data_IF_951515461664
#
_entry.id   IF_951515461664
#
_cell.length_a   1.000
_cell.length_b   1.000
_cell.length_c   1.000
_cell.angle_alpha   90.00
_cell.angle_beta   90.00
_cell.angle_gamma   90.00
#
_symmetry.space_group_name_H-M   'P 1'
#
loop_
_entity.id
_entity.type
_entity.pdbx_description
1 polymer ?
#
# COMPACT_ATOMS: atom_id res chain seq x y z
N UNK A 1 -19.71 -12.00 -6.62
CA UNK A 1 -18.19 -10.51 -6.70
C UNK A 1 -16.95 -11.63 -6.39
N UNK A 2 -16.24 -11.25 -7.18
CA UNK A 2 -14.70 -11.58 -7.08
C UNK A 2 -13.99 -11.60 -5.81
N UNK A 3 -13.57 -12.34 -4.85
CA UNK A 3 -12.73 -11.86 -3.70
C UNK A 3 -11.44 -11.06 -4.08
N UNK A 4 -11.38 -9.93 -2.81
CA UNK A 4 -10.42 -9.28 -2.83
C UNK A 4 -9.35 -9.86 -2.93
N UNK A 5 -8.41 -11.21 -2.53
CA UNK A 5 -7.11 -11.67 -2.69
C UNK A 5 -7.33 -11.94 -4.21
N UNK A 6 -8.29 -12.26 -4.96
CA UNK A 6 -8.22 -12.81 -6.78
C UNK A 6 -7.99 -11.22 -7.01
N UNK A 7 -8.59 -10.47 -6.77
CA UNK A 7 -8.33 -9.12 -7.59
C UNK A 7 -6.73 -8.56 -7.39
N UNK A 8 -6.36 -8.45 -5.81
CA UNK A 8 -4.77 -7.98 -5.88
C UNK A 8 -3.70 -8.98 -6.94
N UNK A 9 -3.69 -10.07 -6.58
CA UNK A 9 -3.27 -10.96 -7.36
C UNK A 9 -3.07 -10.90 -8.51
N UNK A 10 -4.17 -10.63 -9.41
CA UNK A 10 -4.65 -10.06 -10.78
C UNK A 10 -3.84 -8.73 -10.95
N UNK A 11 -3.91 -7.99 -9.93
CA UNK A 11 -3.63 -6.29 -10.32
C UNK A 11 -1.65 -6.65 -10.02
N UNK A 12 -1.08 -7.26 -9.84
CA UNK A 12 0.62 -7.97 -9.30
C UNK A 12 0.75 -8.31 -10.39
N UNK A 13 0.22 -9.21 -11.15
CA UNK A 13 0.07 -9.96 -12.47
C UNK A 13 0.53 -8.69 -13.55
N UNK A 14 -0.90 -7.87 -13.61
CA UNK A 14 -1.09 -6.81 -14.48
C UNK A 14 0.33 -5.88 -14.41
N UNK A 15 0.74 -5.46 -13.38
CA UNK A 15 1.76 -4.52 -12.95
C UNK A 15 3.06 -4.96 -13.21
N UNK A 16 3.07 -6.51 -13.58
CA UNK A 16 4.37 -7.08 -13.47
C UNK A 16 5.83 -6.46 -12.35
N UNK A 17 5.13 -6.68 -11.12
CA UNK A 17 5.98 -7.06 -10.17
C UNK A 17 6.07 -7.69 -9.13
N UNK A 18 7.66 -8.26 -9.23
CA UNK A 18 7.89 -9.08 -8.61
C UNK A 18 7.41 -9.62 -7.19
N UNK A 19 7.49 -10.63 -6.73
CA UNK A 19 6.73 -10.92 -5.58
C UNK A 19 7.30 -11.37 -3.92
N UNK A 20 9.03 -10.79 -3.99
CA UNK A 20 9.63 -11.29 -2.93
C UNK A 20 9.63 -10.41 -2.18
N UNK A 21 8.27 -9.75 -1.74
CA UNK A 21 7.87 -8.78 -0.83
C UNK A 21 7.24 -9.47 0.44
N UNK A 22 7.39 -9.19 1.56
CA UNK A 22 6.68 -10.22 2.85
C UNK A 22 5.12 -8.74 2.65
N UNK A 23 4.88 -7.33 2.70
CA UNK A 23 4.29 -6.83 2.65
C UNK A 23 4.31 -5.90 1.47
N UNK A 24 2.80 -5.47 1.24
CA UNK A 24 1.79 -4.67 0.37
C UNK A 24 1.16 -3.90 0.96
N UNK A 25 1.66 -2.73 0.66
CA UNK A 25 0.84 -1.50 1.46
C UNK A 25 0.56 -0.29 0.10
N UNK A 26 -1.24 -0.94 -0.24
CA UNK A 26 -1.70 0.14 -0.95
C UNK A 26 -2.25 1.36 -0.30
N UNK A 27 -1.31 2.78 -0.88
CA UNK A 27 -2.31 4.11 -0.53
C UNK A 27 -2.69 4.66 -1.20
N UNK A 28 -4.27 5.13 -0.89
CA UNK A 28 -5.20 6.21 -1.82
C UNK A 28 -4.45 7.31 -2.02
N UNK A 29 -4.45 8.07 -2.77
CA UNK A 29 -3.86 9.62 -2.56
C UNK A 29 -4.96 10.38 -2.69
N UNK A 30 -6.70 9.91 -3.01
CA UNK A 30 -7.82 10.70 -2.49
C UNK A 30 -8.32 10.00 -1.54
N UNK A 31 -9.30 10.17 -0.72
CA UNK A 31 -10.35 9.57 0.05
C UNK A 31 -9.97 10.16 2.21
N UNK A 32 -10.10 9.40 2.97
CA UNK A 32 -9.65 9.89 4.25
C UNK A 32 -8.74 10.43 4.78
N UNK A 33 -8.38 11.57 5.01
CA UNK A 33 -7.63 12.59 5.07
C UNK A 33 -6.65 11.96 6.60
N UNK A 34 -7.10 11.68 7.35
CA UNK A 34 -6.51 10.90 8.49
C UNK A 34 -5.72 9.49 8.52
N UNK A 35 -6.95 8.77 7.83
CA UNK A 35 -5.78 7.17 7.06
C UNK A 35 -5.24 7.74 6.12
N UNK A 36 -4.89 8.34 5.20
CA UNK A 36 -4.46 8.53 4.31
C UNK A 36 -2.67 9.12 4.99
N UNK A 37 -2.97 9.95 5.90
CA UNK A 37 -1.95 10.74 6.51
C UNK A 37 -1.29 9.68 7.27
N UNK A 38 -1.99 8.19 7.82
CA UNK A 38 -1.22 7.39 8.63
C UNK A 38 -0.22 6.76 7.86
N UNK A 39 -0.91 6.67 6.19
CA UNK A 39 -0.25 5.93 5.83
C UNK A 39 0.75 6.22 4.50
N UNK A 40 0.90 7.38 4.62
CA UNK A 40 1.92 9.05 4.24
C UNK A 40 3.19 8.55 5.04
N UNK A 41 2.93 8.48 6.52
CA UNK A 41 3.51 8.57 7.33
C UNK A 41 3.88 7.48 8.09
N UNK A 42 3.97 6.15 7.54
CA UNK A 42 4.27 4.79 7.69
C UNK A 42 5.29 4.63 6.81
N UNK A 43 4.76 5.02 5.21
CA UNK A 43 5.21 4.99 3.83
C UNK A 43 6.99 5.60 4.35
N UNK A 44 6.58 6.78 4.81
CA UNK A 44 7.78 7.82 5.21
C UNK A 44 9.12 7.23 5.85
N UNK A 45 8.35 6.24 6.76
CA UNK A 45 9.39 6.07 7.99
C UNK A 45 9.88 4.88 7.68
N UNK A 46 9.56 4.37 6.57
CA UNK A 46 9.91 2.56 6.48
C UNK A 46 10.27 2.16 4.96
N UNK A 47 9.89 3.28 3.96
CA UNK A 47 10.60 3.85 2.71
C UNK A 47 12.01 2.93 2.57
N UNK A 48 12.91 2.64 3.09
CA UNK A 48 14.18 1.62 3.13
C UNK A 48 13.86 0.54 3.27
N UNK A 49 12.58 -0.35 3.68
CA UNK A 49 12.25 -1.70 3.76
C UNK A 49 12.21 -2.57 2.79
N UNK A 50 13.18 -3.22 1.66
CA UNK A 50 12.79 -3.49 0.74
C UNK A 50 11.34 -4.59 1.01
N UNK A 51 11.47 -5.33 2.67
CA UNK A 51 10.35 -6.38 2.60
C UNK A 51 8.91 -5.67 2.36
N UNK A 52 8.88 -4.18 2.10
CA UNK A 52 7.49 -3.68 2.11
C UNK A 52 7.73 -2.85 0.61
N UNK A 53 6.42 -3.54 -0.51
CA UNK A 53 6.23 -2.77 -1.65
C UNK A 53 4.98 -1.60 -1.43
N UNK A 54 5.21 -0.45 -1.36
CA UNK A 54 4.49 0.62 -1.53
C UNK A 54 3.77 0.82 -2.98
N UNK A 55 2.10 0.43 -2.91
CA UNK A 55 1.52 0.32 -4.32
C UNK A 55 0.77 2.41 -4.14
N UNK A 56 0.79 3.25 -4.77
CA UNK A 56 0.56 4.27 -4.39
C UNK A 56 -0.56 4.45 -5.81
N UNK A 57 -1.83 5.03 -5.16
CA UNK A 57 -3.00 4.95 -5.90
C UNK A 57 -3.91 5.83 -6.51
N UNK A 58 -4.61 6.38 -7.34
CA UNK A 58 -5.65 7.65 -7.38
C UNK A 58 -4.66 8.76 -7.05
N UNK A 59 -3.39 9.20 -7.10
CA UNK A 59 -2.28 9.78 -7.45
C UNK A 59 -2.63 11.35 -8.14
N UNK A 60 -3.16 12.39 -7.77
CA UNK A 60 -4.01 13.37 -8.32
C UNK A 60 -2.11 14.24 -8.91
N UNK A 61 -1.64 14.16 -8.16
CA UNK A 61 0.00 14.66 -8.43
C UNK A 61 0.97 14.64 -7.18
N UNK A 62 1.94 13.65 -8.62
CA UNK A 62 3.16 12.95 -7.85
C UNK A 62 4.10 13.60 -7.20
N UNK A 63 4.11 14.74 -7.37
CA UNK A 63 4.89 16.00 -7.30
C UNK A 63 4.74 16.80 -5.76
N UNK A 64 3.18 17.24 -6.12
CA UNK A 64 3.20 17.04 -4.01
C UNK A 64 3.04 16.32 -3.08
N UNK A 65 2.63 14.78 -4.08
CA UNK A 65 3.00 13.77 -2.69
C UNK A 65 4.45 14.07 -2.33
N UNK A 66 5.22 13.81 -3.29
CA UNK A 66 6.58 14.06 -2.70
C UNK A 66 6.92 14.98 -2.43
N UNK A 67 6.87 15.88 -2.36
CA UNK A 67 7.05 17.21 -1.67
C UNK A 67 6.63 17.25 0.28
N UNK A 68 5.35 16.72 0.11
CA UNK A 68 4.78 16.26 1.13
C UNK A 68 5.22 15.86 2.40
N UNK A 69 6.00 14.31 1.64
CA UNK A 69 6.36 13.26 2.49
C UNK A 69 7.91 13.14 2.31
N UNK A 70 8.32 14.22 1.85
CA UNK A 70 9.87 14.21 1.49
C UNK A 70 10.56 12.99 0.53
N UNK A 71 10.16 12.60 0.27
CA UNK A 71 10.48 11.76 -0.57
C UNK A 71 10.57 11.51 -1.94
N UNK A 72 11.80 11.01 -2.82
CA UNK A 72 11.96 10.82 -4.23
C UNK A 72 12.03 9.61 -4.82
N UNK A 73 10.63 9.37 -5.07
CA UNK A 73 10.08 8.11 -5.39
C UNK A 73 10.90 7.38 -6.46
N UNK A 74 11.56 7.82 -7.28
CA UNK A 74 12.42 7.69 -8.50
C UNK A 74 13.63 6.58 -7.78
N UNK A 75 14.24 7.21 -6.34
CA UNK A 75 15.26 6.60 -6.06
C UNK A 75 15.04 5.01 -5.20
N UNK A 76 13.75 4.63 -4.96
CA UNK A 76 13.27 3.82 -3.72
C UNK A 76 12.57 2.88 -5.32
N UNK A 77 13.46 1.39 -5.42
CA UNK A 77 12.80 0.43 -6.50
C UNK A 77 11.58 -0.59 -5.81
N UNK A 78 11.42 -0.16 -4.23
CA UNK A 78 9.80 -0.77 -3.44
C UNK A 78 8.70 0.12 -4.01
N UNK A 79 8.79 1.10 -5.01
CA UNK A 79 7.40 1.98 -4.50
C UNK A 79 6.92 1.93 -6.25
N UNK A 80 5.76 1.63 -6.13
CA UNK A 80 4.50 1.31 -7.84
C UNK A 80 4.16 2.48 -7.52
N UNK A 81 4.08 2.88 -8.58
CA UNK A 81 2.85 4.17 -9.44
C UNK A 81 1.54 3.70 -10.13
N UNK A 82 0.59 3.61 -9.37
CA UNK A 82 -0.71 2.64 -10.03
C UNK A 82 -1.40 3.78 -11.42
N UNK A 83 -0.75 4.05 -12.46
CA UNK A 83 -0.91 5.21 -13.43
C UNK A 83 -2.13 4.08 -14.16
N UNK A 84 -2.46 2.85 -14.18
CA UNK A 84 -3.16 2.29 -15.24
C UNK A 84 -4.71 1.65 -14.41
N UNK A 85 -4.72 2.70 -12.97
CA UNK A 85 -5.90 2.09 -12.11
C UNK A 85 -5.98 0.60 -11.85
N UNK A 86 -5.24 -0.57 -12.04
CA UNK A 86 -4.95 -1.73 -12.47
C UNK A 86 -5.26 -2.38 -10.38
N UNK A 87 -4.88 -1.91 -9.38
CA UNK A 87 -5.16 -1.81 -7.84
C UNK A 87 -6.61 -1.06 -7.57
N UNK A 88 -6.93 -1.09 -8.56
CA UNK A 88 -8.96 -0.67 -8.40
C UNK A 88 -9.85 -1.41 -7.47
N UNK A 89 -10.13 -1.85 -6.35
CA UNK A 89 -10.72 -3.00 -5.59
C UNK A 89 -11.95 -2.29 -4.71
N UNK A 90 -13.40 -2.25 -5.60
CA UNK A 90 -14.75 -2.13 -6.13
C UNK A 90 -15.29 -2.27 -4.61
N UNK A 91 -14.71 -1.84 -3.78
CA UNK A 91 -15.26 -2.16 -2.07
C UNK A 91 -15.67 -0.90 -1.70
N UNK A 92 -16.24 -0.73 -0.73
CA UNK A 92 -16.36 0.40 0.29
C UNK A 92 -15.47 1.33 0.61
N UNK A 93 -14.13 0.38 1.02
CA UNK A 93 -12.94 1.16 1.68
C UNK A 93 -12.07 0.90 0.67
N UNK A 94 -12.22 1.27 -0.97
CA UNK A 94 -11.08 1.69 -1.61
C UNK A 94 -10.66 3.19 -1.53
N UNK A 95 -11.12 3.78 -0.77
CA UNK A 95 -10.60 4.99 0.10
C UNK A 95 -9.71 4.88 1.12
N UNK A 96 -9.08 4.10 1.77
CA UNK A 96 -8.74 3.55 2.61
C UNK A 96 -7.38 2.96 2.35
N UNK A 97 -6.38 3.23 2.89
CA UNK A 97 -4.94 2.19 2.91
C UNK A 97 -5.60 0.93 2.81
N UNK A 98 -4.96 -0.17 2.32
CA UNK A 98 -4.47 -1.29 2.65
C UNK A 98 -3.24 -1.90 2.93
N UNK A 99 -3.04 -3.01 3.87
CA UNK A 99 -2.11 -2.96 4.29
C UNK A 99 -2.10 -5.23 3.39
N UNK A 100 -1.07 -6.01 3.47
CA UNK A 100 -1.48 -6.98 2.71
C UNK A 100 -0.32 -7.75 2.86
N UNK A 101 -0.61 -9.35 3.83
CA UNK A 101 0.26 -9.90 4.22
C UNK A 101 0.61 -10.79 3.16
N UNK A 102 1.85 -11.47 2.96
CA UNK A 102 2.11 -12.61 1.76
C UNK A 102 3.19 -13.21 2.47
N UNK A 103 2.90 -14.63 2.05
CA UNK A 103 3.22 -16.03 2.98
C UNK A 103 3.63 -16.98 1.81
N UNK A 104 5.04 -17.16 1.07
CA UNK A 104 5.50 -18.14 -0.18
C UNK A 104 5.04 -17.41 -1.68
N UNK A 105 4.95 -16.13 -1.59
CA UNK A 105 4.44 -15.61 -3.21
C UNK A 105 2.98 -15.31 -3.42
N UNK A 106 2.34 -15.97 -1.73
CA UNK A 106 0.59 -15.69 -2.15
C UNK A 106 0.34 -14.49 -0.98
N UNK A 107 -1.03 -14.03 -1.12
CA UNK A 107 -1.56 -13.31 -0.42
C UNK A 107 -1.95 -14.45 0.98
N UNK A 108 -1.76 -13.50 2.22
CA UNK A 108 -2.13 -14.63 3.08
C UNK A 108 -3.29 -13.77 3.83
N UNK A 109 -3.14 -12.70 4.39
CA UNK A 109 -4.18 -11.57 4.81
C UNK A 109 -4.56 -10.27 4.48
N UNK A 110 -5.48 -9.54 4.62
CA UNK A 110 -4.98 -8.17 4.01
C UNK A 110 -6.12 -7.03 5.41
N UNK A 111 -5.84 -5.99 5.90
CA UNK A 111 -5.96 -4.67 6.82
C UNK A 111 -6.34 -3.42 5.85
N UNK A 112 -7.40 -3.12 6.47
CA UNK A 112 -7.59 -1.44 5.77
C UNK A 112 -7.00 -0.51 6.90
N UNK A 113 -6.65 0.65 6.62
CA UNK A 113 -6.81 1.59 7.76
C UNK A 113 -7.55 2.49 7.59
N UNK A 114 -9.01 2.46 8.81
CA UNK A 114 -10.14 2.80 8.62
C UNK A 114 -10.57 3.20 10.03
N UNK A 115 -11.82 3.78 9.70
CA UNK A 115 -12.24 4.47 10.69
C UNK A 115 -12.84 3.46 11.54
N UNK A 116 -13.17 2.07 10.96
CA UNK A 116 -13.37 1.14 12.04
C UNK A 116 -12.33 0.20 12.51
N UNK A 117 -11.17 0.34 11.78
CA UNK A 117 -10.01 -0.20 12.35
C UNK A 117 -8.92 0.87 12.19
N UNK A 118 -9.03 1.49 13.23
CA UNK A 118 -7.42 2.42 13.10
C UNK A 118 -6.30 1.90 13.73
N UNK A 119 -5.77 1.21 13.79
CA UNK A 119 -4.61 0.49 14.42
C UNK A 119 -4.05 -0.40 13.54
N UNK A 120 -4.58 -0.43 11.95
CA UNK A 120 -3.84 -1.14 11.24
C UNK A 120 -2.18 -1.12 10.88
N UNK A 121 -1.79 0.08 10.72
CA UNK A 121 -0.12 0.15 10.25
C UNK A 121 0.27 0.28 11.99
N UNK A 122 -0.83 0.59 12.98
CA UNK A 122 0.01 0.24 14.06
C UNK A 122 0.96 -0.66 14.70
N UNK A 123 -0.04 -2.15 13.99
CA UNK A 123 0.12 -3.23 14.19
C UNK A 123 1.23 -4.17 13.22
N UNK A 124 1.11 -3.52 12.04
CA UNK A 124 2.68 -3.71 11.28
C UNK A 124 3.50 -3.09 11.60
N UNK A 125 3.85 -2.00 11.93
CA UNK A 125 5.02 -1.29 13.03
C UNK A 125 5.13 -2.40 13.75
N UNK A 126 4.65 -2.69 14.96
CA UNK A 126 5.00 -3.73 15.74
C UNK A 126 5.34 -4.81 15.33
N UNK A 127 5.20 -5.36 14.22
CA UNK A 127 5.19 -6.68 13.28
C UNK A 127 6.50 -6.43 12.72
N UNK A 128 7.27 -5.48 12.43
CA UNK A 128 8.57 -5.05 11.82
C UNK A 128 9.43 -4.93 12.85
N UNK A 129 8.91 -4.20 14.19
CA UNK A 129 10.03 -4.25 15.19
C UNK A 129 10.61 -5.67 15.71
N UNK A 130 9.74 -6.86 15.34
CA UNK A 130 10.29 -8.27 16.12
C UNK A 130 10.63 -9.20 14.68
N UNK A 131 11.00 -8.77 13.61
CA UNK A 131 11.83 -9.46 12.58
C UNK A 131 13.31 -8.92 12.55
#
# INVERSE_FOLDING_TARGET
>A
MTPLRIRISSALDRAKVDSDFKWLVVLPGLGCHGCIQEGEAFMRDHIENQRILFVLTKISSLKILQQKIKIRMEEHPNIYIDRKNVFYFPTDNSIYPCIISMENGEIADHEFQSPKNVDAFWKLKKMLEYQ
#
